data_IF_672608177576
#
_entry.id   IF_672608177576
#
_cell.length_a   1.000
_cell.length_b   1.000
_cell.length_c   1.000
_cell.angle_alpha   90.00
_cell.angle_beta   90.00
_cell.angle_gamma   90.00
#
_symmetry.space_group_name_H-M   'P 1'
#
loop_
_entity.id
_entity.type
_entity.pdbx_description
1 polymer ?
#
# COMPACT_ATOMS: atom_id res chain seq x y z
N UNK A 1 4.06 12.65 29.65
CA UNK A 1 3.10 13.22 28.67
C UNK A 1 2.69 14.23 28.54
N UNK A 2 2.70 14.98 27.56
CA UNK A 2 2.17 16.09 27.11
C UNK A 2 0.64 16.07 26.64
N UNK A 3 -0.02 17.02 27.31
CA UNK A 3 -1.90 17.20 27.37
C UNK A 3 -1.86 17.47 25.86
N UNK A 4 -3.04 17.92 26.01
CA UNK A 4 -3.57 18.77 24.39
C UNK A 4 -2.47 19.84 24.35
N UNK A 5 -2.06 20.43 23.21
CA UNK A 5 -1.11 21.29 22.88
C UNK A 5 -1.75 21.81 21.68
N UNK A 6 -2.43 22.84 21.50
CA UNK A 6 -3.24 23.84 21.20
C UNK A 6 -2.78 24.26 19.74
N UNK A 7 -1.45 24.42 19.34
CA UNK A 7 -0.69 24.60 18.74
C UNK A 7 -0.64 23.30 17.27
N UNK A 8 -1.42 22.37 17.56
CA UNK A 8 -1.45 21.60 16.56
C UNK A 8 -2.94 21.68 15.92
N UNK A 9 -4.12 22.84 16.23
CA UNK A 9 -5.17 23.26 15.85
C UNK A 9 -4.49 24.06 14.59
N UNK A 10 -3.55 24.43 14.63
CA UNK A 10 -3.34 25.47 13.19
C UNK A 10 -3.46 24.75 12.00
N UNK A 11 -4.24 25.31 11.22
CA UNK A 11 -4.81 24.65 9.73
C UNK A 11 -3.41 24.66 8.75
N UNK A 12 -2.20 25.41 9.08
CA UNK A 12 -0.90 25.96 8.33
C UNK A 12 -0.55 24.52 7.98
N UNK A 13 -0.31 24.25 6.93
CA UNK A 13 0.83 22.82 6.83
C UNK A 13 1.94 22.70 6.91
N UNK A 14 2.35 23.95 7.19
CA UNK A 14 4.10 23.79 7.01
C UNK A 14 4.39 23.92 8.31
N UNK A 15 4.14 23.46 9.44
CA UNK A 15 4.06 23.41 11.19
C UNK A 15 5.29 22.85 11.39
N UNK A 16 6.27 22.05 11.13
CA UNK A 16 7.24 21.70 11.07
C UNK A 16 8.08 22.56 11.83
N UNK A 17 8.45 23.45 10.64
CA UNK A 17 9.19 24.60 11.85
C UNK A 17 9.13 25.17 13.20
N UNK A 18 7.73 25.02 13.29
CA UNK A 18 7.19 25.53 15.37
C UNK A 18 7.47 23.86 15.96
N UNK A 19 7.16 22.59 15.16
CA UNK A 19 7.45 21.60 15.83
C UNK A 19 9.07 22.03 16.59
N UNK A 20 10.13 21.92 15.47
CA UNK A 20 11.47 22.04 15.56
C UNK A 20 11.84 23.03 16.78
N UNK A 21 11.33 23.46 16.32
CA UNK A 21 11.56 25.02 17.27
C UNK A 21 10.96 25.12 19.18
N UNK A 22 9.91 24.02 18.79
CA UNK A 22 9.33 23.30 20.38
C UNK A 22 9.94 22.21 20.85
N UNK A 23 11.23 21.53 20.18
CA UNK A 23 11.88 20.35 20.44
C UNK A 23 10.73 19.15 20.90
N UNK A 24 9.53 19.24 19.76
CA UNK A 24 8.81 18.04 19.82
C UNK A 24 8.71 16.54 19.27
N UNK A 25 8.83 15.76 20.37
CA UNK A 25 9.42 14.21 19.67
C UNK A 25 8.59 13.98 18.51
N UNK A 26 7.33 14.26 18.42
CA UNK A 26 6.68 13.46 16.96
C UNK A 26 6.82 13.87 15.85
N UNK A 27 6.82 12.74 15.29
CA UNK A 27 6.72 12.14 13.59
C UNK A 27 6.03 13.00 12.59
N UNK A 28 6.49 13.35 12.16
CA UNK A 28 5.98 14.42 10.89
C UNK A 28 6.32 13.90 9.68
N UNK A 29 5.15 13.03 9.02
CA UNK A 29 5.12 12.50 7.31
C UNK A 29 4.33 13.68 6.62
N UNK A 30 4.61 14.16 5.53
CA UNK A 30 4.52 14.81 4.09
C UNK A 30 3.69 14.41 3.05
N UNK A 31 2.62 14.25 2.57
CA UNK A 31 1.80 13.48 1.66
C UNK A 31 1.69 14.49 0.85
N UNK A 32 1.65 14.43 -0.38
CA UNK A 32 1.03 14.34 -1.78
C UNK A 32 0.19 13.53 -2.77
N UNK A 33 -0.76 13.89 -2.49
CA UNK A 33 -1.74 13.04 -3.27
C UNK A 33 -2.17 13.70 -4.82
N UNK A 34 -2.32 13.38 -5.93
CA UNK A 34 -2.71 13.68 -6.68
C UNK A 34 -3.65 12.81 -7.65
N UNK A 35 -4.87 13.13 -8.17
CA UNK A 35 -5.52 12.71 -9.78
C UNK A 35 -6.26 13.19 -10.85
N UNK A 36 -5.31 12.94 -11.62
CA UNK A 36 -6.02 13.62 -13.05
C UNK A 36 -6.93 12.61 -13.96
N UNK A 37 -8.43 13.35 -14.60
CA UNK A 37 -8.81 12.67 -15.43
C UNK A 37 -8.48 13.09 -16.64
N UNK A 38 -7.55 12.02 -17.50
CA UNK A 38 -7.22 11.95 -19.11
C UNK A 38 -8.22 12.78 -19.79
N UNK A 39 -9.19 11.53 -19.79
CA UNK A 39 -10.49 11.56 -20.54
C UNK A 39 -11.58 10.96 -19.62
N UNK A 40 -13.01 10.66 -20.43
CA UNK A 40 -13.93 9.78 -19.74
C UNK A 40 -13.67 8.49 -19.40
N UNK A 41 -12.87 8.15 -20.12
CA UNK A 41 -12.18 6.16 -19.85
C UNK A 41 -10.97 6.39 -18.77
N UNK A 42 -10.01 7.29 -19.27
CA UNK A 42 -8.87 7.32 -17.98
C UNK A 42 -8.76 8.29 -17.01
N UNK A 43 -8.13 7.23 -16.07
CA UNK A 43 -8.33 8.27 -14.76
C UNK A 43 -6.59 7.58 -14.41
N UNK A 44 -4.96 8.37 -14.23
CA UNK A 44 -4.12 8.86 -13.53
C UNK A 44 -3.96 9.23 -12.29
N UNK A 45 -3.72 8.51 -11.30
CA UNK A 45 -3.25 8.74 -9.60
C UNK A 45 -1.97 8.40 -9.29
N UNK A 46 -1.75 8.97 -8.18
CA UNK A 46 -0.57 8.74 -7.82
C UNK A 46 -0.15 9.80 -6.13
N UNK A 47 0.42 8.96 -5.31
CA UNK A 47 0.91 9.73 -4.22
C UNK A 47 2.17 9.55 -3.66
N UNK A 48 2.83 10.57 -3.22
CA UNK A 48 4.21 10.87 -2.79
C UNK A 48 4.02 11.02 -1.36
N UNK A 49 4.58 10.27 -0.71
CA UNK A 49 4.90 10.42 0.99
C UNK A 49 6.74 10.42 1.42
N UNK A 50 6.70 11.37 2.06
CA UNK A 50 8.18 11.89 2.68
C UNK A 50 7.77 11.79 4.24
N UNK A 51 8.99 10.89 4.42
CA UNK A 51 9.07 10.96 6.31
C UNK A 51 9.97 11.55 6.59
N UNK A 52 11.40 10.96 5.92
CA UNK A 52 12.61 11.88 6.31
C UNK A 52 13.29 11.72 4.94
N UNK A 53 13.84 13.04 4.50
CA UNK A 53 15.21 13.02 3.39
C UNK A 53 16.08 14.44 3.39
N UNK A 54 17.35 13.82 3.04
CA UNK A 54 18.23 14.79 2.51
C UNK A 54 18.60 14.63 0.99
N UNK A 55 18.15 16.08 0.45
CA UNK A 55 18.46 16.33 -1.32
C UNK A 55 19.78 16.04 -1.70
N UNK A 56 21.05 15.79 -0.73
CA UNK A 56 22.57 15.67 -0.85
C UNK A 56 22.31 14.28 -1.19
N UNK A 57 22.07 13.71 -0.08
CA UNK A 57 22.13 12.04 0.05
C UNK A 57 21.44 11.56 -1.02
N UNK A 58 20.16 11.99 -1.62
CA UNK A 58 19.49 11.72 -3.06
C UNK A 58 20.28 11.88 -4.11
N UNK A 59 20.62 13.07 -4.30
CA UNK A 59 21.35 13.79 -5.50
C UNK A 59 22.93 12.11 -5.28
N UNK A 60 23.44 12.50 -4.18
CA UNK A 60 24.77 11.21 -4.54
C UNK A 60 24.44 10.11 -4.44
N UNK A 61 23.40 9.36 -4.97
CA UNK A 61 22.38 8.17 -4.46
C UNK A 61 23.16 7.00 -3.67
N UNK A 62 23.81 7.65 -2.35
CA UNK A 62 24.44 7.08 -1.39
C UNK A 62 23.79 6.00 -0.88
N UNK A 63 22.32 6.02 -0.94
CA UNK A 63 21.37 4.60 -0.23
C UNK A 63 21.33 4.83 1.14
N UNK A 64 21.35 5.95 1.77
CA UNK A 64 21.32 7.06 2.96
C UNK A 64 20.32 6.54 3.46
N UNK A 65 20.29 5.73 5.05
CA UNK A 65 18.91 5.05 5.70
C UNK A 65 17.95 5.77 5.89
N UNK A 66 17.99 7.33 6.56
CA UNK A 66 17.18 8.39 6.53
C UNK A 66 16.40 8.69 5.37
N UNK A 67 16.81 8.70 4.13
CA UNK A 67 15.89 8.88 2.92
C UNK A 67 14.57 7.94 3.01
N UNK A 68 13.84 8.26 3.87
CA UNK A 68 12.75 7.48 3.84
C UNK A 68 11.10 8.25 2.97
N UNK A 69 10.87 7.40 2.05
CA UNK A 69 9.74 7.80 1.42
C UNK A 69 8.96 6.36 0.77
N UNK A 70 7.71 6.77 0.55
CA UNK A 70 6.96 6.04 -0.14
C UNK A 70 6.34 6.57 -1.33
N UNK A 71 5.66 5.98 -2.57
CA UNK A 71 4.98 6.18 -3.96
C UNK A 71 4.02 5.14 -4.19
N UNK A 72 3.11 5.91 -4.84
CA UNK A 72 1.86 4.95 -5.43
C UNK A 72 1.83 5.28 -6.43
N UNK A 73 1.33 5.10 -8.10
CA UNK A 73 1.17 5.48 -9.10
C UNK A 73 0.37 4.26 -9.73
N UNK A 74 -0.82 4.94 -10.21
CA UNK A 74 -2.08 4.13 -10.62
C UNK A 74 -2.49 4.73 -11.95
N UNK A 75 -3.45 3.87 -12.60
CA UNK A 75 -3.95 4.05 -13.62
C UNK A 75 -5.50 3.05 -13.66
N UNK A 76 -6.35 3.68 -14.08
CA UNK A 76 -7.81 3.27 -13.93
C UNK A 76 -8.15 3.01 -15.16
N UNK A 77 -8.86 2.56 -15.87
CA UNK A 77 -9.71 2.46 -16.97
C UNK A 77 -11.01 1.59 -16.74
N UNK A 78 -12.28 2.84 -17.59
CA UNK A 78 -13.36 2.61 -17.15
C UNK A 78 -14.35 2.64 -19.04
N UNK A 79 -14.79 1.24 -18.97
CA UNK A 79 -15.30 0.67 -20.57
C UNK A 79 -14.20 1.37 -21.36
N UNK A 80 -12.89 0.51 -21.65
CA UNK A 80 -11.17 0.66 -22.06
C UNK A 80 -11.92 0.12 -23.70
N UNK A 81 -11.88 0.37 -24.44
CA UNK A 81 -11.66 -0.44 -26.29
C UNK A 81 -13.20 -0.35 -26.70
N UNK A 82 -13.78 0.56 -26.04
CA UNK A 82 -15.51 0.34 -25.82
C UNK A 82 -16.01 -0.92 -25.41
N UNK A 83 -15.39 -1.14 -24.64
CA UNK A 83 -15.96 -2.47 -24.08
C UNK A 83 -16.87 -2.37 -22.74
N UNK A 84 -18.40 -1.62 -22.92
CA UNK A 84 -18.97 -1.39 -21.87
C UNK A 84 -18.92 -2.68 -20.86
N UNK A 85 -19.36 -2.17 -19.41
CA UNK A 85 -19.17 -2.56 -18.16
C UNK A 85 -17.73 -3.36 -18.20
N UNK A 86 -16.33 -2.81 -18.93
CA UNK A 86 -15.05 -3.30 -18.33
C UNK A 86 -14.43 -2.05 -17.45
N UNK A 87 -14.10 -2.94 -16.05
CA UNK A 87 -13.12 -1.79 -15.72
C UNK A 87 -11.60 -2.68 -15.86
N UNK A 88 -10.58 -1.89 -15.60
CA UNK A 88 -9.07 -2.40 -15.07
C UNK A 88 -8.71 -1.25 -14.43
N UNK A 89 -7.27 -1.60 -13.29
CA UNK A 89 -6.40 -0.97 -12.77
C UNK A 89 -5.49 -1.28 -12.72
N UNK A 90 -4.31 -0.05 -12.47
CA UNK A 90 -2.81 -1.36 -12.46
C UNK A 90 -2.67 -0.07 -11.59
N UNK A 91 -1.49 -0.41 -10.62
CA UNK A 91 -0.85 0.15 -9.86
C UNK A 91 0.29 -0.62 -9.40
N UNK A 92 1.33 0.41 -8.93
CA UNK A 92 2.60 0.03 -8.76
C UNK A 92 3.17 0.88 -7.37
N UNK A 93 3.14 0.25 -6.28
CA UNK A 93 3.59 0.99 -4.83
C UNK A 93 4.88 0.33 -4.26
N UNK A 94 5.50 1.52 -3.67
CA UNK A 94 7.21 1.24 -3.40
C UNK A 94 7.41 1.94 -2.14
N UNK A 95 7.66 1.59 -0.95
CA UNK A 95 8.14 2.02 -0.07
C UNK A 95 9.99 2.06 0.14
N UNK A 96 10.54 2.96 0.96
CA UNK A 96 12.10 2.80 1.09
C UNK A 96 11.75 1.74 2.56
N UNK A 97 13.32 1.21 2.42
CA UNK A 97 13.94 0.70 4.43
C UNK A 97 13.35 1.85 4.96
N UNK A 98 13.03 1.64 6.33
CA UNK A 98 12.89 2.36 7.74
C UNK A 98 12.13 3.66 7.54
N UNK A 99 11.53 3.56 6.05
CA UNK A 99 10.14 4.65 6.12
C UNK A 99 8.37 3.99 7.10
N UNK A 100 8.35 4.97 7.51
CA UNK A 100 7.27 4.76 8.76
C UNK A 100 7.35 4.45 9.94
N UNK A 101 9.46 3.84 10.02
CA UNK A 101 9.60 3.92 11.28
C UNK A 101 10.00 4.92 11.91
N UNK A 102 10.55 5.19 13.24
CA UNK A 102 10.42 6.18 14.35
C UNK A 102 11.70 5.60 15.40
N UNK A 103 12.50 6.67 16.03
CA UNK A 103 13.49 6.39 17.37
C UNK A 103 12.63 5.75 18.44
N UNK A 104 11.61 6.13 18.60
CA UNK A 104 10.80 5.82 19.53
C UNK A 104 9.53 5.02 19.00
N UNK A 105 9.36 4.05 19.37
CA UNK A 105 8.30 2.83 18.51
C UNK A 105 6.72 3.42 18.82
N UNK A 106 7.01 3.95 19.38
CA UNK A 106 5.57 4.88 20.19
C UNK A 106 5.64 6.07 18.85
N UNK A 107 5.96 6.18 18.52
CA UNK A 107 6.22 7.70 16.94
C UNK A 107 6.14 6.87 15.82
N UNK A 108 6.18 5.72 15.82
CA UNK A 108 6.10 4.82 14.56
C UNK A 108 4.52 5.40 13.96
N UNK A 109 4.78 4.86 12.38
CA UNK A 109 3.36 4.90 11.61
C UNK A 109 2.51 4.30 11.67
N UNK A 110 1.90 3.63 12.98
CA UNK A 110 1.43 2.52 13.11
C UNK A 110 -0.01 2.76 14.65
N UNK A 111 -0.94 1.96 14.49
CA UNK A 111 -1.90 1.79 15.43
C UNK A 111 -1.89 0.61 15.78
N UNK A 112 -2.55 -0.03 17.14
CA UNK A 112 -2.62 -1.16 17.70
C UNK A 112 -2.13 -2.45 16.79
N UNK A 113 -0.72 -1.97 16.47
CA UNK A 113 0.37 -3.04 16.22
C UNK A 113 0.28 -3.18 14.47
N UNK A 114 -0.83 -1.99 13.74
CA UNK A 114 -0.55 -2.59 12.51
C UNK A 114 -0.07 -1.32 11.71
N UNK A 115 0.27 -1.13 10.72
CA UNK A 115 0.88 0.21 9.90
C UNK A 115 -0.46 0.77 9.81
N UNK A 116 -0.68 2.04 9.31
CA UNK A 116 -1.20 2.83 8.94
C UNK A 116 -1.17 3.53 7.52
N UNK A 117 0.20 2.76 7.23
CA UNK A 117 -0.05 2.72 5.40
C UNK A 117 -0.47 1.40 4.88
N UNK A 118 1.07 0.98 4.29
CA UNK A 118 0.85 0.70 3.24
C UNK A 118 0.99 -1.31 4.17
N UNK A 119 -0.01 -2.53 3.92
CA UNK A 119 -0.41 -3.60 4.68
C UNK A 119 1.27 -4.50 4.53
N UNK A 120 2.15 -4.40 3.78
CA UNK A 120 3.28 -4.91 3.31
C UNK A 120 4.63 -4.20 4.42
N UNK A 121 3.97 -2.62 4.80
CA UNK A 121 4.79 -2.24 5.75
C UNK A 121 5.92 -1.50 4.97
N UNK A 122 7.12 -1.66 5.09
CA UNK A 122 8.31 -0.60 4.27
C UNK A 122 9.10 -1.64 3.57
N UNK A 123 10.08 -1.47 3.08
CA UNK A 123 11.60 -1.86 2.43
C UNK A 123 10.51 -2.52 1.26
N UNK A 124 9.54 -2.38 0.48
CA UNK A 124 9.02 -3.63 -0.59
C UNK A 124 8.70 -2.53 -1.82
N UNK A 125 8.64 -2.89 -2.94
CA UNK A 125 8.26 -3.40 -4.29
C UNK A 125 6.66 -3.79 -4.74
N UNK A 126 5.40 -3.27 -5.32
CA UNK A 126 4.65 -4.42 -5.28
C UNK A 126 3.82 -3.56 -6.80
N UNK A 127 3.38 -4.43 -7.13
CA UNK A 127 2.58 -4.86 -8.96
C UNK A 127 1.40 -4.99 -8.36
N UNK A 128 0.23 -4.43 -8.91
CA UNK A 128 -1.02 -5.31 -8.80
C UNK A 128 -1.75 -4.38 -10.13
N UNK A 129 -2.47 -5.53 -10.42
CA UNK A 129 -2.93 -5.35 -11.33
C UNK A 129 -4.96 -6.18 -11.24
N UNK A 130 -5.94 -5.06 -11.49
CA UNK A 130 -7.21 -5.48 -11.17
C UNK A 130 -8.17 -5.70 -12.44
N UNK A 131 -9.08 -6.64 -12.95
CA UNK A 131 -9.90 -6.31 -14.02
C UNK A 131 -11.17 -6.79 -13.61
N UNK A 132 -12.22 -6.14 -14.15
CA UNK A 132 -13.65 -6.17 -13.71
C UNK A 132 -13.94 -6.44 -15.04
N UNK A 133 -15.21 -7.53 -15.45
CA UNK A 133 -16.41 -7.07 -16.61
C UNK A 133 -17.64 -7.45 -16.15
N UNK A 134 -18.63 -6.60 -17.06
CA UNK A 134 -19.87 -7.32 -15.94
C UNK A 134 -20.81 -7.62 -17.80
N UNK A 135 -21.12 -8.12 -18.14
CA UNK A 135 -22.30 -7.87 -18.90
C UNK A 135 -23.49 -8.71 -18.66
N UNK A 136 -25.06 -8.44 -18.74
CA UNK A 136 -25.99 -8.71 -18.44
C UNK A 136 -25.70 -9.31 -16.87
N UNK A 137 -26.33 -10.31 -16.75
CA UNK A 137 -26.31 -11.19 -15.56
C UNK A 137 -24.69 -11.58 -15.17
N UNK A 138 -23.96 -11.53 -15.74
CA UNK A 138 -22.96 -12.49 -15.82
C UNK A 138 -21.74 -11.27 -15.37
N UNK A 139 -20.46 -11.71 -14.64
CA UNK A 139 -19.87 -11.36 -14.06
C UNK A 139 -18.81 -11.82 -14.23
N UNK A 140 -17.05 -11.30 -14.27
CA UNK A 140 -15.77 -11.59 -13.93
C UNK A 140 -14.81 -11.01 -13.43
N UNK A 141 -14.09 -11.33 -12.20
CA UNK A 141 -12.68 -10.49 -11.91
C UNK A 141 -11.37 -11.12 -11.90
N UNK A 142 -10.60 -10.60 -11.88
CA UNK A 142 -9.24 -11.31 -12.17
C UNK A 142 -8.29 -10.12 -11.29
N UNK A 143 -7.77 -10.51 -9.83
CA UNK A 143 -6.72 -9.71 -9.14
C UNK A 143 -5.37 -10.10 -9.23
N UNK A 144 -4.29 -9.56 -9.71
CA UNK A 144 -3.04 -10.04 -9.78
C UNK A 144 -1.90 -8.95 -8.68
N UNK A 145 -1.86 -9.53 -8.22
CA UNK A 145 -0.37 -9.03 -7.28
C UNK A 145 1.19 -9.79 -7.60
N UNK A 146 1.91 -8.98 -7.46
CA UNK A 146 3.23 -9.08 -7.32
C UNK A 146 4.06 -8.39 -6.57
N UNK A 147 4.56 -8.96 -5.41
CA UNK A 147 5.54 -7.76 -4.49
C UNK A 147 6.45 -8.84 -3.89
N UNK A 148 7.60 -7.72 -3.68
CA UNK A 148 9.16 -8.28 -3.27
C UNK A 148 8.92 -7.13 -2.11
N UNK A 149 9.50 -8.02 -1.21
CA UNK A 149 9.68 -7.26 0.36
C UNK A 149 10.94 -7.78 1.08
N UNK A 150 12.03 -6.57 1.81
CA UNK A 150 12.92 -7.72 2.53
C UNK A 150 12.09 -7.61 3.96
N UNK A 151 12.85 -8.55 4.96
CA UNK A 151 12.44 -8.61 6.17
C UNK A 151 13.42 -8.65 6.80
N UNK A 152 13.82 -8.08 8.07
CA UNK A 152 14.72 -8.09 8.77
C UNK A 152 15.13 -9.32 9.81
N UNK A 153 16.73 -9.93 9.51
CA UNK A 153 17.18 -11.07 10.28
C UNK A 153 17.08 -10.60 11.63
N UNK A 154 16.24 -11.88 12.39
CA UNK A 154 16.83 -11.38 13.84
C UNK A 154 17.71 -10.56 14.75
N UNK A 155 19.21 -10.67 13.82
CA UNK A 155 19.86 -9.87 14.68
C UNK A 155 20.52 -8.43 13.85
N UNK A 156 19.31 -7.67 12.54
CA UNK A 156 20.03 -6.66 11.98
C UNK A 156 18.88 -5.75 12.14
N UNK A 157 19.18 -4.54 12.03
CA UNK A 157 17.86 -3.75 11.26
C UNK A 157 18.17 -3.09 10.58
N UNK A 158 17.23 -3.51 9.30
CA UNK A 158 17.69 -3.41 7.89
C UNK A 158 16.42 -2.62 7.36
N UNK A 159 15.51 -2.09 8.25
CA UNK A 159 14.59 -1.53 7.80
C UNK A 159 13.58 -2.08 6.96
N UNK A 160 13.15 -3.34 7.47
CA UNK A 160 12.31 -4.10 7.12
C UNK A 160 10.63 -4.14 8.21
N UNK A 161 11.31 -3.63 9.40
CA UNK A 161 10.36 -3.77 10.69
C UNK A 161 9.96 -2.59 11.05
N UNK A 162 8.65 -2.09 10.55
CA UNK A 162 8.00 -0.22 11.36
C UNK A 162 8.16 -0.57 12.69
N UNK A 163 7.75 -1.79 13.36
CA UNK A 163 8.39 -1.84 14.85
C UNK A 163 10.00 -2.01 15.35
N UNK A 164 10.33 -1.31 14.72
CA UNK A 164 11.82 -1.54 15.56
C UNK A 164 12.49 0.15 15.30
N UNK A 165 12.87 0.55 16.22
CA UNK A 165 13.70 2.11 16.78
C UNK A 165 14.82 1.96 15.20
N UNK A 166 14.47 3.17 14.55
CA UNK A 166 15.58 3.54 13.90
C UNK A 166 17.08 3.91 14.37
N UNK A 167 17.36 3.65 15.65
CA UNK A 167 18.38 4.66 16.10
C UNK A 167 19.84 4.22 15.74
N UNK A 168 19.61 2.44 15.86
CA UNK A 168 20.57 1.59 15.39
C UNK A 168 20.52 1.30 13.73
N UNK A 169 20.48 1.60 12.74
CA UNK A 169 20.71 1.06 11.67
C UNK A 169 21.85 -0.04 11.17
N UNK A 170 21.45 -1.12 10.62
CA UNK A 170 22.82 -2.08 10.29
C UNK A 170 23.87 -1.20 9.54
N UNK A 171 23.03 -0.79 8.53
CA UNK A 171 23.37 0.01 7.16
C UNK A 171 23.84 1.81 7.71
N UNK A 172 24.42 2.51 7.54
CA UNK A 172 24.21 3.67 7.52
C UNK A 172 24.30 4.21 5.94
N UNK A 173 24.91 3.43 5.12
CA UNK A 173 24.52 3.84 3.42
C UNK A 173 24.58 2.30 2.75
N UNK A 174 24.32 2.07 1.56
CA UNK A 174 23.97 1.46 0.31
C UNK A 174 22.84 0.47 0.75
N UNK A 175 21.29 0.87 1.41
CA UNK A 175 19.87 0.55 1.93
C UNK A 175 19.44 0.84 0.18
N UNK A 176 18.81 -0.43 0.17
CA UNK A 176 18.37 -0.88 -0.88
C UNK A 176 16.94 -1.53 -0.76
N UNK A 177 15.83 -1.26 -1.66
CA UNK A 177 14.62 -2.05 -1.32
C UNK A 177 14.36 -2.94 -2.20
N UNK A 178 13.92 -3.89 -0.56
CA UNK A 178 14.10 -5.48 -0.30
C UNK A 178 14.82 -5.68 -0.34
N UNK A 179 16.15 -5.11 0.63
CA UNK A 179 17.30 -5.97 1.33
C UNK A 179 16.49 -6.89 2.69
N UNK A 180 17.83 -7.15 2.84
CA UNK A 180 17.53 -8.46 4.39
C UNK A 180 16.78 -9.92 3.57
N UNK A 181 16.26 -10.60 4.82
CA UNK A 181 15.46 -11.94 3.71
C UNK A 181 14.36 -11.28 2.96
N UNK A 182 15.32 -11.41 1.30
CA UNK A 182 13.92 -11.11 0.21
C UNK A 182 12.98 -12.14 0.31
N UNK A 183 11.76 -11.75 0.34
CA UNK A 183 10.66 -12.48 0.08
C UNK A 183 10.18 -12.19 -1.27
N UNK A 184 9.67 -12.92 -1.75
CA UNK A 184 8.54 -12.72 -3.72
C UNK A 184 7.07 -13.01 -2.93
N UNK A 185 6.17 -12.43 -2.87
CA UNK A 185 5.12 -13.00 -2.99
C UNK A 185 4.59 -12.78 -4.47
N UNK A 186 3.65 -13.64 -5.20
CA UNK A 186 2.75 -13.41 -6.10
C UNK A 186 1.25 -14.25 -5.57
N UNK A 187 0.42 -13.21 -5.65
CA UNK A 187 -1.29 -13.80 -5.45
C UNK A 187 -2.14 -12.92 -6.74
N UNK A 188 -2.80 -14.19 -6.73
CA UNK A 188 -4.04 -14.58 -8.09
C UNK A 188 -5.57 -14.51 -7.28
N UNK A 189 -6.95 -13.75 -7.19
CA UNK A 189 -7.71 -14.60 -7.52
C UNK A 189 -8.72 -14.15 -8.68
N UNK A 190 -9.20 -15.24 -9.00
CA UNK A 190 -10.30 -15.28 -10.00
C UNK A 190 -11.46 -15.31 -9.58
N UNK A 191 -12.80 -14.82 -10.10
CA UNK A 191 -13.65 -14.73 -9.72
C UNK A 191 -14.79 -14.72 -11.54
N UNK A 192 -15.49 -15.65 -10.97
CA UNK A 192 -16.71 -15.52 -11.99
C UNK A 192 -18.38 -16.06 -11.57
N UNK A 193 -19.25 -15.36 -11.93
CA UNK A 193 -20.26 -15.54 -11.51
C UNK A 193 -21.67 -14.78 -12.28
N UNK A 194 -22.95 -14.79 -11.47
CA UNK A 194 -24.06 -14.04 -12.41
C UNK A 194 -25.18 -13.55 -11.08
N UNK A 195 -25.23 -12.57 -11.58
CA UNK A 195 -26.42 -11.68 -10.79
C UNK A 195 -27.77 -12.24 -10.55
N UNK A 196 -27.88 -12.93 -9.95
CA UNK A 196 -29.57 -13.46 -9.66
C UNK A 196 -30.46 -12.10 -9.62
N UNK A 197 -30.31 -11.35 -8.36
CA UNK A 197 -31.53 -10.32 -8.78
C UNK A 197 -30.69 -9.14 -9.17
N UNK A 198 -30.67 -7.99 -9.60
CA UNK A 198 -30.48 -6.65 -9.67
C UNK A 198 -30.93 -5.41 -9.04
N UNK A 199 -32.19 -5.41 -8.51
CA UNK A 199 -32.53 -4.71 -7.61
C UNK A 199 -31.85 -4.53 -5.81
N UNK A 200 -31.55 -6.34 -5.93
CA UNK A 200 -30.74 -6.10 -4.41
C UNK A 200 -29.47 -6.55 -4.54
N UNK A 201 -29.01 -6.52 -5.73
CA UNK A 201 -27.89 -6.68 -6.12
C UNK A 201 -26.90 -8.37 -5.14
N UNK A 202 -28.39 -9.22 -5.77
CA UNK A 202 -27.63 -10.47 -5.12
C UNK A 202 -27.45 -11.71 -6.39
N UNK A 203 -25.80 -11.59 -6.30
CA UNK A 203 -24.85 -12.59 -6.87
C UNK A 203 -24.44 -13.84 -5.94
N UNK A 204 -24.29 -14.84 -7.07
CA UNK A 204 -23.61 -16.51 -6.91
C UNK A 204 -22.48 -16.40 -8.16
N UNK A 205 -21.60 -17.11 -7.47
CA UNK A 205 -20.19 -17.02 -8.26
C UNK A 205 -19.16 -18.15 -7.70
N UNK A 206 -18.05 -18.38 -7.84
CA UNK A 206 -17.38 -18.84 -7.41
C UNK A 206 -15.85 -18.05 -7.32
N UNK A 207 -14.63 -18.66 -6.55
CA UNK A 207 -13.49 -17.76 -6.43
C UNK A 207 -12.63 -18.89 -6.54
N UNK A 208 -11.63 -18.39 -7.01
CA UNK A 208 -10.19 -19.35 -7.22
C UNK A 208 -9.32 -18.16 -6.84
N UNK A 209 -8.63 -18.65 -5.93
CA UNK A 209 -7.17 -17.80 -4.99
C UNK A 209 -6.10 -18.85 -4.87
N UNK A 210 -5.19 -18.17 -5.63
CA UNK A 210 -3.70 -18.98 -5.49
C UNK A 210 -3.01 -17.84 -4.93
N UNK A 211 -2.04 -18.22 -3.83
CA UNK A 211 -1.07 -17.49 -3.48
C UNK A 211 0.01 -18.15 -3.37
N UNK A 212 1.41 -18.10 -3.54
CA UNK A 212 2.86 -18.44 -3.45
C UNK A 212 4.12 -17.25 -3.09
N UNK A 213 4.56 -17.58 -2.08
CA UNK A 213 5.49 -16.72 -1.16
C UNK A 213 6.90 -18.03 -1.25
N UNK A 214 7.81 -17.33 -1.79
CA UNK A 214 9.25 -17.22 -1.66
C UNK A 214 10.18 -16.79 -0.97
N UNK A 215 10.74 -17.28 -0.09
CA UNK A 215 11.80 -16.01 0.82
C UNK A 215 13.25 -16.82 0.68
N UNK A 216 13.81 -15.97 0.50
CA UNK A 216 15.25 -16.37 0.89
C UNK A 216 16.15 -16.25 1.98
N UNK A 217 15.42 -17.18 2.72
CA UNK A 217 16.50 -17.74 4.18
C UNK A 217 16.71 -19.36 4.04
N UNK A 218 17.76 -19.44 4.63
CA UNK A 218 18.37 -20.75 4.47
C UNK A 218 17.55 -21.96 4.80
N UNK A 219 16.43 -21.18 5.52
CA UNK A 219 15.34 -22.71 6.38
C UNK A 219 13.98 -22.68 4.69
N UNK A 220 14.25 -22.62 3.35
CA UNK A 220 13.78 -22.54 2.35
C UNK A 220 11.87 -22.82 2.45
N UNK A 221 11.42 -21.65 3.17
CA UNK A 221 9.95 -21.07 3.50
C UNK A 221 9.17 -20.82 2.14
N UNK A 222 8.67 -21.94 1.24
CA UNK A 222 8.39 -22.06 -0.02
C UNK A 222 6.67 -23.05 0.46
N UNK A 223 5.85 -21.67 0.61
CA UNK A 223 4.55 -21.76 0.87
C UNK A 223 3.59 -21.75 -0.16
N UNK A 224 2.60 -22.17 -0.10
CA UNK A 224 1.31 -22.50 -1.60
C UNK A 224 0.18 -22.56 -0.79
N UNK A 225 -0.64 -21.67 -1.24
CA UNK A 225 -1.75 -21.85 -0.72
C UNK A 225 -2.89 -21.54 -1.65
N UNK A 226 -3.76 -22.71 -2.21
CA UNK A 226 -5.02 -23.04 -2.89
C UNK A 226 -5.85 -22.83 -2.40
N UNK A 227 -6.71 -22.06 -2.27
CA UNK A 227 -8.37 -21.77 -2.19
C UNK A 227 -9.32 -21.64 -3.05
N UNK A 228 -10.16 -22.76 -3.43
CA UNK A 228 -11.29 -22.78 -3.90
C UNK A 228 -12.13 -22.50 -3.31
N UNK A 229 -13.16 -21.48 -3.55
CA UNK A 229 -14.75 -21.52 -2.57
C UNK A 229 -15.76 -20.96 -3.51
N UNK A 230 -17.16 -21.42 -3.20
CA UNK A 230 -17.92 -20.24 -3.37
C UNK A 230 -18.64 -19.86 -2.89
N UNK A 231 -19.58 -18.54 -3.21
CA UNK A 231 -19.72 -17.46 -1.90
C UNK A 231 -21.24 -17.02 -3.09
N UNK A 232 -21.74 -16.58 -1.59
CA UNK A 232 -23.26 -15.91 -2.39
C UNK A 232 -23.22 -14.53 -1.48
N UNK A 233 -22.96 -13.30 -2.57
CA UNK A 233 -22.94 -11.91 -1.80
C UNK A 233 -24.42 -11.12 -1.89
N UNK A 234 -24.71 -11.19 -0.75
CA UNK A 234 -25.65 -10.17 -0.63
C UNK A 234 -25.00 -8.30 -0.52
N UNK A 235 -25.29 -7.93 -1.20
CA UNK A 235 -24.73 -6.81 -1.31
C UNK A 235 -26.34 -5.59 -0.30
N UNK A 236 -26.31 -5.49 0.85
CA UNK A 236 -27.14 -4.45 1.58
C UNK A 236 -26.86 -3.19 1.00
N UNK A 237 -28.51 -2.35 0.07
CA UNK A 237 -28.24 -1.45 -0.62
C UNK A 237 -27.49 -0.26 0.26
N UNK A 238 -26.81 0.20 -0.76
CA UNK A 238 -26.64 2.02 -0.55
C UNK A 238 -28.23 2.93 -0.81
N UNK A 239 -28.74 3.17 0.13
CA UNK A 239 -30.22 4.30 -0.25
C UNK A 239 -29.15 5.29 -1.20
N UNK A 240 -29.20 5.09 -2.74
CA UNK A 240 -29.48 6.48 -3.44
C UNK A 240 -30.76 7.49 -3.23
N UNK A 241 -30.62 8.20 -2.18
CA UNK A 241 -31.38 9.12 -2.10
C UNK A 241 -30.92 9.75 -3.72
N UNK A 242 -32.61 9.73 -4.81
CA UNK A 242 -32.69 10.42 -5.91
C UNK A 242 -33.12 11.88 -5.26
N UNK A 243 -32.35 13.14 -5.08
CA UNK A 243 -33.04 14.29 -4.87
C UNK A 243 -33.51 14.36 -6.75
N UNK A 244 -35.55 14.61 -6.85
CA UNK A 244 -36.04 15.18 -7.90
C UNK A 244 -35.35 16.33 -7.91
#
# INVERSE_FOLDING_TARGET
DRGFDPNYLNPIIFYRTVEYSLGSPDNALMGLDLSYKVNKQWMVYGQLLLDEFLLKEVKDRSGWWANKWGTQLGVKAFDPFGKKGLFIQAEFNVARPFTYSHGSVLQNYAHYNQPLAHQLGTNFYEGLLYGYYEKGDWYGSASLMYAVYGRDPDTLNLGGDIFKSYENPSKQYGNTIGQGIATQLYYQKLSAGMVLNHDINLRVGIDYIFRHQNTDDQGNDNSYDLVSGSHILFHLMQFRMVKE
#
